data_IF_115186180993
#
_entry.id   IF_115186180993
#
_cell.length_a   1.000
_cell.length_b   1.000
_cell.length_c   1.000
_cell.angle_alpha   90.00
_cell.angle_beta   90.00
_cell.angle_gamma   90.00
#
_symmetry.space_group_name_H-M   'P 1'
#
loop_
_entity.id
_entity.type
_entity.pdbx_description
1 polymer ?
#
# COMPACT_ATOMS: atom_id res chain seq x y z
N UNK A 1 -44.92 -34.03 -20.01
CA UNK A 1 -45.65 -34.42 -20.90
C UNK A 1 -46.88 -35.04 -20.39
N UNK A 2 -48.20 -34.86 -20.71
CA UNK A 2 -49.84 -35.37 -20.78
C UNK A 2 -49.93 -37.09 -21.26
N UNK A 3 -49.46 -37.94 -20.55
CA UNK A 3 -49.86 -38.98 -21.01
C UNK A 3 -51.20 -39.66 -20.37
N UNK A 4 -52.27 -40.02 -21.06
CA UNK A 4 -53.70 -39.74 -20.47
C UNK A 4 -54.61 -39.39 -20.18
N UNK A 5 -54.50 -37.50 -21.08
CA UNK A 5 -55.41 -36.72 -21.37
C UNK A 5 -55.84 -36.13 -22.42
N UNK A 6 -56.55 -36.05 -23.54
CA UNK A 6 -57.07 -35.55 -24.15
C UNK A 6 -57.22 -33.72 -24.62
N UNK A 7 -56.04 -33.26 -23.76
CA UNK A 7 -55.71 -31.53 -23.50
C UNK A 7 -54.81 -31.33 -24.51
N UNK A 8 -54.90 -30.62 -25.62
CA UNK A 8 -54.06 -29.84 -26.26
C UNK A 8 -53.97 -28.48 -25.86
N UNK A 9 -52.65 -27.52 -25.16
CA UNK A 9 -52.43 -26.43 -25.50
C UNK A 9 -52.32 -25.90 -26.93
N UNK A 10 -53.45 -25.03 -26.65
CA UNK A 10 -53.32 -24.25 -27.97
C UNK A 10 -52.57 -22.93 -28.09
N UNK A 11 -52.12 -22.55 -27.37
CA UNK A 11 -51.54 -20.94 -26.97
C UNK A 11 -51.24 -20.95 -25.97
N UNK A 12 -50.31 -19.92 -25.59
CA UNK A 12 -49.74 -19.49 -24.49
C UNK A 12 -49.57 -17.41 -24.89
N UNK A 13 -49.89 -16.93 -24.37
CA UNK A 13 -49.89 -15.76 -24.24
C UNK A 13 -49.38 -14.51 -22.67
N UNK A 14 -48.51 -13.76 -22.81
CA UNK A 14 -48.01 -12.90 -22.07
C UNK A 14 -48.10 -11.42 -22.55
N UNK A 15 -48.39 -10.62 -21.56
CA UNK A 15 -48.78 -9.28 -22.26
C UNK A 15 -49.17 -9.01 -23.35
N UNK A 16 -50.14 -9.68 -23.59
CA UNK A 16 -50.51 -9.26 -24.93
C UNK A 16 -49.92 -10.36 -26.47
N UNK A 17 -49.00 -11.07 -26.26
CA UNK A 17 -48.29 -11.42 -27.10
C UNK A 17 -48.28 -12.67 -26.92
N UNK A 18 -48.99 -13.57 -28.30
CA UNK A 18 -49.68 -14.92 -28.26
C UNK A 18 -48.81 -15.82 -29.35
N UNK A 19 -48.08 -17.37 -28.36
CA UNK A 19 -47.65 -17.99 -29.19
C UNK A 19 -48.17 -19.43 -29.17
N UNK A 20 -48.11 -20.36 -30.32
CA UNK A 20 -49.27 -21.28 -30.81
C UNK A 20 -48.16 -22.67 -30.05
N UNK A 21 -46.93 -22.57 -30.37
CA UNK A 21 -46.17 -23.51 -30.49
C UNK A 21 -45.53 -23.53 -29.04
N UNK A 22 -45.82 -22.92 -27.87
CA UNK A 22 -45.32 -22.97 -27.01
C UNK A 22 -43.93 -22.53 -25.99
N UNK A 23 -43.64 -22.05 -27.03
CA UNK A 23 -42.12 -20.42 -26.78
C UNK A 23 -42.86 -19.53 -26.75
N UNK A 24 -42.92 -18.49 -25.69
CA UNK A 24 -42.99 -17.07 -25.92
C UNK A 24 -41.53 -16.39 -25.94
N UNK A 25 -40.60 -15.41 -26.88
CA UNK A 25 -40.00 -15.00 -26.66
C UNK A 25 -40.13 -13.68 -25.59
N UNK A 26 -38.89 -13.63 -24.96
CA UNK A 26 -39.64 -12.13 -23.62
C UNK A 26 -38.78 -10.99 -24.20
N UNK A 27 -37.89 -11.27 -24.85
CA UNK A 27 -36.99 -10.15 -25.89
C UNK A 27 -38.07 -8.75 -26.07
N UNK A 28 -38.13 -7.60 -25.99
CA UNK A 28 -39.05 -7.05 -25.90
C UNK A 28 -40.07 -6.71 -24.67
N UNK A 29 -40.98 -8.10 -24.36
CA UNK A 29 -41.95 -7.70 -23.45
C UNK A 29 -41.60 -7.19 -22.03
N UNK A 30 -42.10 -6.52 -21.78
CA UNK A 30 -41.93 -5.33 -20.16
C UNK A 30 -42.86 -6.23 -19.63
N UNK A 31 -42.70 -6.73 -18.77
CA UNK A 31 -43.59 -7.31 -17.13
C UNK A 31 -43.54 -6.43 -16.42
N UNK A 32 -44.76 -6.04 -16.41
CA UNK A 32 -45.36 -4.96 -15.06
C UNK A 32 -46.52 -5.83 -13.75
N UNK A 33 -46.38 -5.34 -13.12
CA UNK A 33 -47.28 -5.39 -11.75
C UNK A 33 -49.13 -5.88 -12.32
N UNK A 34 -49.43 -6.85 -12.75
CA UNK A 34 -50.89 -7.01 -12.85
C UNK A 34 -50.56 -7.88 -14.42
N UNK A 35 -49.25 -8.25 -15.00
CA UNK A 35 -49.27 -8.14 -16.19
C UNK A 35 -49.55 -10.29 -16.25
N UNK A 36 -51.08 -10.21 -17.30
CA UNK A 36 -51.60 -11.61 -17.42
C UNK A 36 -50.53 -12.05 -18.38
N UNK A 37 -50.36 -13.89 -17.12
CA UNK A 37 -50.13 -15.08 -18.36
C UNK A 37 -51.26 -15.81 -18.41
N UNK A 38 -51.66 -16.41 -19.65
CA UNK A 38 -52.91 -16.83 -20.06
C UNK A 38 -52.48 -18.29 -21.14
N UNK A 39 -52.66 -19.37 -20.61
CA UNK A 39 -52.70 -20.11 -21.20
C UNK A 39 -54.27 -21.09 -21.57
N UNK A 40 -54.50 -20.88 -23.45
CA UNK A 40 -55.68 -21.37 -23.59
C UNK A 40 -55.20 -23.28 -24.12
N UNK A 41 -56.23 -23.84 -23.43
CA UNK A 41 -56.35 -25.37 -23.81
C UNK A 41 -57.73 -25.59 -24.21
N UNK A 42 -57.98 -26.55 -25.30
CA UNK A 42 -58.65 -27.10 -25.93
C UNK A 42 -59.14 -28.74 -25.07
N UNK A 43 -60.23 -28.74 -25.10
CA UNK A 43 -60.89 -29.86 -24.35
C UNK A 43 -62.00 -30.58 -25.00
N UNK A 44 -61.57 -31.63 -25.97
CA UNK A 44 -62.85 -32.51 -26.30
C UNK A 44 -63.88 -32.75 -25.75
N UNK A 45 -64.92 -32.27 -26.22
CA UNK A 45 -66.42 -32.78 -25.37
C UNK A 45 -66.87 -34.13 -24.90
N UNK A 46 -66.39 -34.07 -23.32
CA UNK A 46 -66.71 -35.89 -22.99
C UNK A 46 -66.01 -35.95 -21.76
N UNK A 47 -64.37 -35.48 -21.49
CA UNK A 47 -63.66 -35.79 -21.28
C UNK A 47 -63.24 -34.59 -19.90
N UNK A 48 -64.45 -34.49 -18.46
CA UNK A 48 -64.11 -33.86 -17.25
C UNK A 48 -63.50 -34.06 -16.12
N UNK A 49 -62.33 -35.18 -16.71
CA UNK A 49 -61.14 -35.64 -15.58
C UNK A 49 -59.89 -34.83 -15.05
N UNK A 50 -59.75 -33.81 -15.84
CA UNK A 50 -58.95 -32.93 -15.21
C UNK A 50 -58.87 -32.01 -14.25
N UNK A 51 -57.77 -32.45 -13.06
CA UNK A 51 -58.26 -31.99 -11.66
C UNK A 51 -56.96 -30.81 -11.45
N UNK A 52 -56.18 -30.73 -12.15
CA UNK A 52 -55.18 -29.73 -12.30
C UNK A 52 -54.39 -29.94 -13.29
N UNK A 53 -53.87 -28.31 -13.89
CA UNK A 53 -53.09 -28.16 -15.03
C UNK A 53 -51.77 -27.32 -13.96
N UNK A 54 -50.53 -27.70 -14.03
CA UNK A 54 -49.31 -27.10 -13.16
C UNK A 54 -48.50 -26.67 -14.16
N UNK A 55 -48.39 -25.55 -14.61
CA UNK A 55 -47.58 -24.59 -15.43
C UNK A 55 -46.16 -24.32 -14.38
N UNK A 56 -45.08 -24.33 -14.83
CA UNK A 56 -43.70 -24.33 -13.86
C UNK A 56 -42.92 -23.95 -15.42
N UNK A 57 -42.34 -22.38 -14.15
CA UNK A 57 -41.56 -21.87 -15.16
C UNK A 57 -40.17 -22.05 -14.54
N UNK A 58 -39.54 -22.80 -15.40
CA UNK A 58 -38.33 -22.86 -15.21
C UNK A 58 -37.20 -21.43 -15.50
N UNK A 59 -36.67 -20.57 -14.95
CA UNK A 59 -35.96 -19.36 -15.36
C UNK A 59 -34.53 -18.88 -14.83
N UNK A 60 -33.29 -19.30 -15.03
CA UNK A 60 -32.31 -19.33 -14.71
C UNK A 60 -31.77 -17.82 -14.73
N UNK A 61 -30.72 -17.35 -13.91
CA UNK A 61 -29.92 -16.14 -13.73
C UNK A 61 -29.42 -15.91 -15.16
N UNK A 62 -29.03 -16.74 -15.73
CA UNK A 62 -28.55 -16.42 -17.65
C UNK A 62 -29.72 -16.49 -18.69
N UNK A 63 -31.30 -16.16 -18.28
CA UNK A 63 -32.18 -16.31 -18.89
C UNK A 63 -33.03 -14.62 -18.51
N UNK A 64 -31.82 -13.95 -17.48
CA UNK A 64 -32.43 -12.63 -17.20
C UNK A 64 -31.11 -11.87 -17.81
N UNK A 65 -31.60 -10.53 -18.60
CA UNK A 65 -30.62 -9.50 -19.02
C UNK A 65 -30.40 -8.34 -18.33
N UNK A 66 -31.29 -7.76 -17.52
CA UNK A 66 -31.24 -6.82 -16.95
C UNK A 66 -32.67 -6.76 -15.99
N UNK A 67 -32.00 -6.42 -14.86
CA UNK A 67 -33.09 -5.78 -13.84
C UNK A 67 -33.33 -3.96 -13.95
N UNK A 68 -34.48 -3.62 -14.09
CA UNK A 68 -35.02 -2.24 -13.49
C UNK A 68 -35.53 -1.88 -12.42
N UNK A 69 -35.41 -1.26 -11.46
CA UNK A 69 -36.03 -0.79 -10.35
C UNK A 69 -35.22 0.21 -9.43
N UNK A 70 -36.26 1.11 -8.83
CA UNK A 70 -35.46 1.73 -7.90
C UNK A 70 -35.18 1.23 -6.39
N UNK A 71 -33.96 1.24 -5.28
CA UNK A 71 -33.77 1.26 -4.50
C UNK A 71 -33.00 -0.22 -4.59
N UNK A 72 -32.17 -0.69 -5.20
CA UNK A 72 -31.45 -1.79 -5.00
C UNK A 72 -30.36 -1.53 -4.03
N UNK A 73 -30.32 -3.19 -3.41
CA UNK A 73 -29.13 -2.93 -1.67
C UNK A 73 -28.43 -4.22 -1.79
N UNK A 74 -27.14 -4.03 -2.39
CA UNK A 74 -26.48 -5.01 -2.29
C UNK A 74 -25.26 -5.01 -1.15
N UNK A 75 -25.47 -6.43 -0.66
CA UNK A 75 -24.47 -6.16 0.58
C UNK A 75 -23.38 -6.81 0.04
N UNK A 76 -22.06 -5.85 0.81
CA UNK A 76 -20.67 -5.94 0.74
C UNK A 76 -20.24 -6.94 2.30
N UNK A 77 -19.50 -7.54 2.01
CA UNK A 77 -19.00 -8.78 3.15
C UNK A 77 -17.87 -7.51 3.87
N UNK A 78 -17.88 -8.15 5.25
CA UNK A 78 -16.61 -7.86 5.89
C UNK A 78 -15.40 -7.96 5.43
N UNK A 79 -14.43 -7.02 5.25
CA UNK A 79 -13.23 -7.72 5.05
C UNK A 79 -12.19 -6.55 5.73
N UNK A 80 -11.05 -7.14 6.00
CA UNK A 80 -9.81 -6.49 7.00
C UNK A 80 -8.59 -6.22 5.96
N UNK A 81 -8.38 -5.15 5.84
CA UNK A 81 -7.35 -4.61 5.43
C UNK A 81 -6.29 -3.84 6.25
N UNK A 82 -4.85 -4.70 5.93
CA UNK A 82 -3.76 -4.32 6.74
C UNK A 82 -3.21 -3.22 6.40
N UNK A 83 -2.62 -1.42 7.08
CA UNK A 83 -2.56 -0.67 6.44
C UNK A 83 -0.55 -0.70 7.06
N UNK A 84 -0.20 -2.14 7.35
CA UNK A 84 0.89 -2.14 7.63
C UNK A 84 2.32 -1.82 6.75
N UNK A 85 3.38 -1.74 6.89
CA UNK A 85 4.51 -1.78 5.65
C UNK A 85 5.68 -1.40 6.07
N UNK A 86 6.56 -2.99 5.88
CA UNK A 86 7.95 -2.72 6.47
C UNK A 86 8.63 -1.58 6.37
N UNK A 87 9.06 -1.14 7.00
CA UNK A 87 10.15 0.00 8.16
C UNK A 87 11.53 -0.87 8.25
N UNK A 88 12.47 -0.34 7.99
CA UNK A 88 13.89 -0.78 8.58
C UNK A 88 13.23 -0.22 10.18
N UNK A 89 14.34 -0.80 10.75
CA UNK A 89 13.84 -1.04 12.33
C UNK A 89 14.19 0.63 12.99
N UNK A 90 15.50 0.93 12.42
CA UNK A 90 15.84 2.28 12.38
C UNK A 90 15.00 3.05 12.63
N UNK A 91 13.79 2.97 11.65
CA UNK A 91 12.79 4.15 11.41
C UNK A 91 11.50 3.71 12.18
N UNK A 92 11.61 2.76 13.67
CA UNK A 92 10.30 2.72 13.88
C UNK A 92 9.96 3.88 14.74
N UNK A 93 10.61 4.47 14.85
CA UNK A 93 10.41 5.91 15.91
C UNK A 93 9.95 7.15 15.09
N UNK A 94 9.15 6.87 13.68
CA UNK A 94 8.72 8.11 12.72
C UNK A 94 7.35 8.10 12.93
N UNK A 95 6.80 9.28 12.91
CA UNK A 95 5.77 9.54 12.52
C UNK A 95 5.55 10.27 11.35
N UNK A 96 4.35 9.92 10.62
CA UNK A 96 4.14 10.18 9.18
C UNK A 96 3.69 11.37 9.31
N UNK A 97 3.82 12.10 8.14
CA UNK A 97 3.42 13.90 8.55
C UNK A 97 1.81 14.53 7.93
N UNK A 98 1.66 13.26 6.85
CA UNK A 98 0.80 13.45 5.88
C UNK A 98 0.65 11.86 5.25
N UNK A 99 -0.87 11.37 4.91
CA UNK A 99 -0.96 10.19 3.79
C UNK A 99 -2.31 10.26 3.61
N UNK A 100 -2.33 9.86 2.75
CA UNK A 100 -3.46 9.76 1.84
C UNK A 100 -4.24 8.36 1.96
N UNK A 101 -5.47 7.97 1.94
CA UNK A 101 -5.90 7.01 1.49
C UNK A 101 -7.56 7.21 0.91
N UNK A 102 -7.45 6.95 -0.61
CA UNK A 102 -8.37 6.95 -1.17
C UNK A 102 -8.70 5.86 -1.53
N UNK A 103 -10.43 5.63 -1.67
CA UNK A 103 -11.03 4.50 -2.38
C UNK A 103 -11.58 5.01 -3.94
N UNK A 104 -11.09 4.36 -4.80
CA UNK A 104 -11.57 4.54 -6.20
C UNK A 104 -12.09 3.18 -6.45
N UNK A 105 -13.59 3.67 -6.91
CA UNK A 105 -14.62 2.81 -7.72
C UNK A 105 -14.98 2.81 -9.05
N UNK A 106 -15.07 1.90 -9.66
CA UNK A 106 -15.16 2.31 -11.12
C UNK A 106 -16.30 0.81 -11.58
N UNK A 107 -17.46 1.51 -11.93
CA UNK A 107 -18.42 0.64 -12.48
C UNK A 107 -18.49 0.21 -14.28
N UNK A 108 -18.33 -0.77 -14.44
CA UNK A 108 -17.89 -1.56 -15.82
C UNK A 108 -19.23 -1.87 -16.37
N UNK A 109 -20.34 -1.44 -17.49
CA UNK A 109 -21.35 -1.26 -17.63
C UNK A 109 -21.75 -1.77 -18.89
N UNK A 110 -22.20 -3.39 -19.20
CA UNK A 110 -22.60 -4.15 -20.38
C UNK A 110 -23.29 -3.11 -21.56
N UNK A 111 -24.07 -1.91 -20.89
CA UNK A 111 -25.32 -1.28 -21.77
C UNK A 111 -24.28 0.08 -22.15
N UNK A 112 -23.31 0.26 -21.66
CA UNK A 112 -23.07 1.79 -21.35
C UNK A 112 -23.89 3.04 -20.79
N UNK A 113 -23.99 1.85 -20.19
CA UNK A 113 -25.24 3.02 -18.68
C UNK A 113 -25.26 2.87 -17.42
N UNK A 114 -23.83 3.59 -16.91
CA UNK A 114 -23.74 3.43 -15.40
C UNK A 114 -24.76 4.19 -14.64
N UNK A 115 -25.30 3.40 -13.86
CA UNK A 115 -26.16 3.95 -12.54
C UNK A 115 -25.52 4.78 -11.68
N UNK A 116 -26.95 5.99 -10.89
CA UNK A 116 -26.06 6.45 -9.61
C UNK A 116 -25.99 5.56 -8.64
N UNK A 117 -25.01 5.48 -7.79
CA UNK A 117 -24.40 4.73 -6.93
C UNK A 117 -24.52 5.32 -5.48
N UNK A 118 -24.52 4.59 -4.73
CA UNK A 118 -24.93 5.74 -3.28
C UNK A 118 -23.74 4.63 -2.13
N UNK A 119 -22.78 5.22 -1.77
CA UNK A 119 -21.67 4.31 -0.75
C UNK A 119 -22.18 4.77 0.79
N UNK A 120 -22.94 5.53 0.89
CA UNK A 120 -23.51 6.01 2.47
C UNK A 120 -23.79 5.56 3.27
N UNK A 121 -23.42 4.22 3.06
CA UNK A 121 -23.95 2.62 4.09
C UNK A 121 -23.42 1.59 4.17
N UNK A 122 -21.55 2.29 3.44
CA UNK A 122 -20.89 1.32 3.25
C UNK A 122 -19.73 1.95 5.03
N UNK A 123 -19.83 0.93 5.74
CA UNK A 123 -19.16 1.06 7.25
C UNK A 123 -18.12 0.88 6.89
N UNK A 124 -16.73 1.93 7.55
CA UNK A 124 -15.38 1.64 7.53
C UNK A 124 -15.28 2.39 8.92
N UNK A 125 -13.92 1.41 9.65
CA UNK A 125 -13.57 1.52 10.56
C UNK A 125 -12.31 1.41 10.74
N UNK A 126 -11.65 2.15 11.43
CA UNK A 126 -11.70 3.57 12.24
C UNK A 126 -11.96 4.60 11.09
N UNK A 127 -11.74 4.51 10.42
CA UNK A 127 -11.92 5.74 9.13
C UNK A 127 -13.28 5.49 9.03
N UNK A 128 -14.01 6.61 8.40
CA UNK A 128 -15.25 7.06 7.65
C UNK A 128 -15.11 7.18 6.12
N UNK A 129 -15.97 6.65 5.28
CA UNK A 129 -16.32 7.30 4.20
C UNK A 129 -16.61 8.66 3.75
N UNK A 130 -16.31 8.79 3.00
CA UNK A 130 -16.59 10.38 2.98
C UNK A 130 -18.00 11.26 2.87
N UNK A 131 -18.82 12.06 3.67
CA UNK A 131 -20.02 12.54 3.42
C UNK A 131 -20.40 12.36 1.80
N UNK A 132 -21.70 12.02 1.05
CA UNK A 132 -21.72 12.21 -0.29
C UNK A 132 -21.08 11.55 -1.24
N UNK A 133 -20.86 10.63 -0.80
CA UNK A 133 -20.32 9.26 -1.58
C UNK A 133 -21.08 9.11 -2.54
N UNK A 134 -21.77 9.23 -3.64
CA UNK A 134 -22.46 8.88 -4.16
C UNK A 134 -21.77 9.09 -5.91
N UNK A 135 -21.63 8.24 -7.08
CA UNK A 135 -20.97 8.52 -8.01
C UNK A 135 -21.49 7.71 -9.26
N UNK A 136 -21.49 8.18 -10.64
CA UNK A 136 -22.18 7.28 -11.47
C UNK A 136 -20.76 6.91 -12.30
N UNK A 137 -20.70 6.12 -13.22
CA UNK A 137 -19.63 5.62 -14.01
C UNK A 137 -18.05 5.39 -12.88
N UNK A 138 -17.65 6.37 -12.82
CA UNK A 138 -16.11 6.42 -11.82
C UNK A 138 -16.11 7.17 -10.94
N UNK A 139 -15.48 6.98 -9.43
CA UNK A 139 -15.49 8.04 -8.39
C UNK A 139 -13.85 7.50 -7.47
N UNK A 140 -13.57 9.04 -7.20
CA UNK A 140 -12.30 8.84 -5.92
C UNK A 140 -13.19 9.69 -5.05
N UNK A 141 -13.01 8.85 -3.89
CA UNK A 141 -13.01 9.21 -2.22
C UNK A 141 -12.24 8.90 -1.37
N UNK A 142 -12.10 10.43 -1.00
CA UNK A 142 -10.98 9.85 -0.10
C UNK A 142 -10.69 10.58 1.73
N UNK A 143 -10.55 9.69 2.17
CA UNK A 143 -11.06 9.41 3.69
C UNK A 143 -9.24 10.51 4.64
N UNK A 144 -10.53 11.02 5.55
CA UNK A 144 -10.07 11.75 6.78
C UNK A 144 -9.05 11.01 7.59
N UNK A 145 -8.18 11.63 8.41
CA UNK A 145 -7.30 10.84 9.11
C UNK A 145 -6.59 10.07 9.34
N UNK A 146 -6.24 9.51 7.88
CA UNK A 146 -5.38 8.65 7.80
C UNK A 146 -4.10 8.30 8.29
N UNK A 147 -3.65 9.81 8.41
CA UNK A 147 -2.18 10.12 8.96
C UNK A 147 -2.12 9.82 10.75
N UNK A 148 -3.15 9.76 11.19
CA UNK A 148 -3.28 9.45 12.54
C UNK A 148 -3.28 7.86 12.95
N UNK A 149 -4.25 7.14 11.92
CA UNK A 149 -4.30 5.87 11.83
C UNK A 149 -2.79 5.03 11.92
N UNK A 150 -2.35 5.16 10.68
CA UNK A 150 -1.37 5.28 10.56
C UNK A 150 0.22 5.71 11.68
N UNK A 151 -0.20 6.45 12.39
CA UNK A 151 0.65 6.98 13.47
C UNK A 151 0.00 6.29 15.05
N UNK A 152 -0.90 5.72 15.03
CA UNK A 152 -1.25 4.91 15.81
C UNK A 152 -1.37 3.32 16.58
N UNK A 153 -2.18 2.58 17.25
CA UNK A 153 -1.62 1.70 17.30
C UNK A 153 -2.30 0.83 16.75
N UNK A 154 -3.96 1.30 16.23
CA UNK A 154 -4.57 0.26 15.21
C UNK A 154 -3.68 0.66 13.26
N UNK A 155 -3.64 -0.60 12.95
CA UNK A 155 -3.05 -0.23 11.41
C UNK A 155 -3.98 -0.99 10.82
N UNK A 156 -5.06 -1.37 11.05
CA UNK A 156 -6.54 -2.22 10.84
C UNK A 156 -7.54 -1.22 10.24
N UNK A 157 -7.80 -1.51 8.66
CA UNK A 157 -9.15 -1.05 8.14
C UNK A 157 -9.76 -2.13 7.86
N UNK A 158 -11.40 -1.94 8.50
CA UNK A 158 -12.37 -2.91 8.43
C UNK A 158 -13.30 -2.16 7.08
N UNK A 159 -14.12 -3.15 6.49
CA UNK A 159 -15.06 -2.37 5.38
C UNK A 159 -16.22 -3.03 5.09
N UNK A 160 -17.16 -2.81 4.91
CA UNK A 160 -18.39 -3.61 4.56
C UNK A 160 -19.53 -2.98 4.63
N UNK A 161 -20.73 -3.51 4.35
CA UNK A 161 -21.77 -2.22 4.54
C UNK A 161 -23.04 -2.90 3.12
N UNK A 162 -23.71 -1.71 2.95
CA UNK A 162 -24.42 -1.84 1.71
C UNK A 162 -24.14 -0.92 0.67
N UNK A 163 -24.38 -1.11 -0.26
CA UNK A 163 -24.36 -0.39 -1.91
C UNK A 163 -25.58 -0.09 -2.29
N UNK A 164 -26.03 1.07 -1.83
CA UNK A 164 -27.38 1.50 -2.78
C UNK A 164 -27.38 2.04 -4.24
N UNK A 165 -28.41 1.38 -5.09
CA UNK A 165 -28.22 1.75 -6.47
C UNK A 165 -29.71 2.30 -6.97
N UNK A 166 -29.60 3.31 -7.38
CA UNK A 166 -30.88 3.79 -8.14
C UNK A 166 -31.69 4.24 -6.98
N UNK A 167 -31.02 5.47 -6.06
CA UNK A 167 -31.67 5.60 -4.77
C UNK A 167 -33.06 6.34 -5.31
N UNK A 168 -33.33 7.75 -6.21
CA UNK A 168 -33.48 8.80 -6.21
C UNK A 168 -34.29 8.38 -7.65
N UNK A 169 -33.28 7.68 -8.45
CA UNK A 169 -34.52 7.32 -9.84
C UNK A 169 -34.09 5.59 -9.89
N UNK A 170 -35.07 5.23 -10.63
CA UNK A 170 -34.86 4.17 -11.68
C UNK A 170 -33.77 3.33 -11.79
N UNK A 171 -32.97 2.60 -11.69
CA UNK A 171 -31.92 2.07 -11.81
C UNK A 171 -32.40 0.38 -13.11
N UNK A 172 -30.56 0.78 -14.15
CA UNK A 172 -31.00 -0.95 -14.51
C UNK A 172 -29.73 -1.10 -14.63
N UNK A 173 -29.63 -2.62 -13.97
CA UNK A 173 -28.51 -2.99 -13.53
C UNK A 173 -28.60 -4.39 -14.42
N UNK A 174 -27.37 -4.72 -15.42
CA UNK A 174 -27.03 -6.23 -15.90
C UNK A 174 -26.48 -7.07 -14.74
N UNK A 175 -26.65 -8.16 -15.31
CA UNK A 175 -25.86 -9.46 -14.39
C UNK A 175 -24.10 -9.45 -15.08
N UNK A 176 -24.17 -8.56 -16.11
CA UNK A 176 -22.70 -8.71 -16.58
C UNK A 176 -21.92 -7.45 -16.02
N UNK A 177 -22.93 -6.41 -15.54
CA UNK A 177 -22.34 -5.77 -15.00
C UNK A 177 -21.29 -5.53 -13.94
N UNK A 178 -20.60 -5.24 -13.24
CA UNK A 178 -18.78 -4.89 -12.49
C UNK A 178 -18.72 -3.99 -11.83
N UNK A 179 -18.56 -3.38 -10.52
CA UNK A 179 -18.36 -3.03 -9.65
C UNK A 179 -16.78 -3.32 -9.06
N UNK A 180 -15.94 -2.55 -9.33
CA UNK A 180 -14.58 -2.62 -9.15
C UNK A 180 -14.40 -1.45 -7.50
N UNK A 181 -13.50 -1.71 -7.09
CA UNK A 181 -13.43 -0.75 -5.46
C UNK A 181 -11.67 -1.25 -5.37
N UNK A 182 -11.04 -0.44 -5.33
CA UNK A 182 -9.80 -0.41 -5.13
C UNK A 182 -9.56 0.33 -3.99
N UNK A 183 -8.73 0.20 -2.90
CA UNK A 183 -8.05 1.54 -1.84
C UNK A 183 -6.57 1.83 -2.35
N UNK A 184 -6.67 3.13 -2.42
CA UNK A 184 -5.27 2.94 -2.40
C UNK A 184 -4.98 4.21 -1.45
N UNK A 185 -3.58 3.71 -1.07
CA UNK A 185 -2.71 4.02 0.22
C UNK A 185 -1.27 4.45 -0.10
N UNK A 186 -1.11 6.16 -0.17
CA UNK A 186 -0.71 6.59 -0.55
C UNK A 186 0.25 7.62 0.35
N UNK A 187 1.60 7.05 1.04
CA UNK A 187 2.31 7.59 2.09
C UNK A 187 3.53 8.10 1.53
N UNK A 188 3.36 9.66 1.31
CA UNK A 188 4.80 10.17 1.24
C UNK A 188 5.90 9.97 2.64
N UNK A 189 7.09 9.71 2.05
CA UNK A 189 8.15 9.85 2.98
C UNK A 189 8.54 10.87 3.53
N UNK A 190 7.79 11.52 4.28
CA UNK A 190 7.36 12.83 5.01
C UNK A 190 7.25 12.66 6.56
N UNK A 191 8.48 12.98 7.20
CA UNK A 191 7.70 12.39 8.74
C UNK A 191 8.61 13.42 9.91
N UNK A 192 8.34 13.24 11.00
CA UNK A 192 8.47 13.61 11.95
C UNK A 192 9.91 13.11 13.16
N UNK A 193 10.88 12.93 13.05
CA UNK A 193 11.95 12.16 13.93
C UNK A 193 11.26 12.57 15.59
N UNK A 194 10.83 11.37 16.34
CA UNK A 194 10.31 12.08 17.27
C UNK A 194 12.16 11.63 18.51
N UNK A 195 13.04 10.88 17.81
CA UNK A 195 13.81 10.31 18.59
C UNK A 195 15.46 10.93 17.07
N UNK A 196 16.29 10.30 18.11
CA UNK A 196 17.52 9.95 17.15
C UNK A 196 17.40 8.75 16.33
N UNK A 197 17.71 8.92 15.31
CA UNK A 197 18.38 7.31 14.15
C UNK A 197 19.67 6.86 14.29
N UNK A 198 20.07 5.82 15.00
CA UNK A 198 20.55 5.22 14.99
C UNK A 198 21.01 4.23 14.54
N UNK A 199 22.15 4.46 13.64
CA UNK A 199 22.30 3.13 12.71
C UNK A 199 23.80 2.81 13.10
N UNK A 200 24.05 0.97 13.54
CA UNK A 200 24.99 0.28 14.33
C UNK A 200 25.31 -0.71 13.01
N UNK A 201 26.47 -0.47 12.48
CA UNK A 201 26.98 -1.79 11.34
C UNK A 201 27.28 -3.12 11.87
N UNK A 202 27.45 -3.96 11.40
CA UNK A 202 28.05 -5.19 11.69
C UNK A 202 29.67 -4.95 11.97
N UNK A 203 30.53 -6.03 12.50
CA UNK A 203 31.71 -5.99 12.98
C UNK A 203 32.21 -6.25 11.77
N UNK A 204 32.81 -4.94 11.48
CA UNK A 204 34.68 -5.43 9.91
C UNK A 204 35.89 -5.93 10.84
N UNK A 205 36.36 -7.10 10.69
CA UNK A 205 37.72 -6.89 10.86
C UNK A 205 38.98 -6.33 9.70
N UNK A 206 39.74 -5.68 10.05
CA UNK A 206 40.96 -4.93 10.02
C UNK A 206 42.06 -5.54 9.55
N UNK A 207 41.95 -6.14 8.27
CA UNK A 207 43.46 -7.01 7.99
C UNK A 207 44.15 -5.79 6.89
N UNK A 208 45.67 -6.01 8.07
CA UNK A 208 46.10 -5.20 7.49
C UNK A 208 47.74 -6.44 7.65
N UNK A 209 48.38 -6.71 6.86
CA UNK A 209 49.57 -7.67 6.64
C UNK A 209 50.79 -7.32 7.61
N UNK A 210 51.44 -8.09 8.29
CA UNK A 210 52.33 -7.96 9.24
C UNK A 210 53.46 -7.47 9.00
N UNK A 211 53.90 -7.72 7.65
CA UNK A 211 55.50 -6.80 6.92
C UNK A 211 55.24 -5.86 6.92
N UNK A 212 53.96 -5.37 6.61
CA UNK A 212 53.36 -4.47 6.47
C UNK A 212 53.63 -3.15 7.84
N UNK A 213 52.65 -3.70 8.83
CA UNK A 213 52.75 -2.88 10.33
C UNK A 213 54.47 -2.89 10.74
N UNK A 214 55.42 -4.41 10.95
CA UNK A 214 56.64 -3.32 11.08
C UNK A 214 57.11 -2.72 10.44
N UNK A 215 57.03 -2.53 9.29
CA UNK A 215 57.81 -1.67 8.24
C UNK A 215 57.24 -0.37 8.40
N UNK A 216 55.82 -0.02 9.07
CA UNK A 216 55.21 1.47 9.43
C UNK A 216 55.49 1.70 10.38
N UNK A 217 56.40 0.85 11.91
CA UNK A 217 57.08 1.65 12.68
C UNK A 217 58.12 1.87 12.65
N UNK A 218 58.85 1.48 11.25
CA UNK A 218 60.47 1.95 11.45
C UNK A 218 60.37 3.14 10.24
N UNK A 219 59.42 3.85 9.69
CA UNK A 219 59.22 4.45 8.34
C UNK A 219 58.16 5.31 8.48
N UNK A 220 57.55 5.52 9.57
CA UNK A 220 56.71 6.90 9.81
C UNK A 220 56.59 7.27 11.01
N UNK A 221 56.73 8.81 10.97
CA UNK A 221 56.30 9.41 12.13
C UNK A 221 55.32 9.93 12.17
N UNK A 222 53.98 9.78 11.55
CA UNK A 222 52.66 10.36 11.32
C UNK A 222 51.82 9.72 10.61
N UNK A 223 50.84 9.14 10.93
CA UNK A 223 49.78 8.44 10.60
C UNK A 223 48.39 9.21 10.77
N UNK A 224 47.49 9.67 9.71
CA UNK A 224 46.48 10.06 8.86
C UNK A 224 45.37 9.04 8.51
N UNK A 225 44.19 9.49 8.71
CA UNK A 225 42.91 9.25 8.20
C UNK A 225 42.53 9.89 7.19
N UNK A 226 42.15 9.39 6.27
CA UNK A 226 40.83 9.87 5.19
C UNK A 226 39.50 9.47 5.42
N UNK A 227 38.86 10.07 5.82
CA UNK A 227 37.35 9.99 5.56
C UNK A 227 36.59 10.77 4.57
N UNK A 228 35.99 10.37 3.31
CA UNK A 228 35.41 10.20 2.69
C UNK A 228 33.73 10.45 2.59
N UNK A 229 32.95 11.73 2.80
CA UNK A 229 31.62 11.94 3.42
C UNK A 229 30.71 12.22 1.94
N UNK A 230 29.42 11.45 2.17
CA UNK A 230 28.75 12.18 1.15
C UNK A 230 27.40 11.62 1.98
N UNK A 231 26.59 13.24 1.69
CA UNK A 231 25.45 12.91 2.32
C UNK A 231 24.31 13.49 1.43
N UNK A 232 23.66 12.63 1.03
CA UNK A 232 22.46 13.54 0.64
C UNK A 232 21.17 13.43 1.00
N UNK A 233 20.91 13.67 2.77
CA UNK A 233 20.26 13.68 3.87
C UNK A 233 19.64 14.97 3.94
N UNK A 234 18.89 15.52 3.89
CA UNK A 234 18.32 17.12 4.43
C UNK A 234 18.65 17.23 6.16
N UNK A 235 19.30 16.31 6.63
CA UNK A 235 20.07 16.14 7.73
C UNK A 235 21.27 15.82 8.07
N UNK A 236 22.31 16.50 8.75
CA UNK A 236 23.54 16.45 9.63
C UNK A 236 23.35 15.12 10.10
N UNK A 237 24.63 14.33 10.14
CA UNK A 237 25.05 13.34 10.92
C UNK A 237 25.86 13.19 11.45
N UNK A 238 26.40 12.32 12.59
CA UNK A 238 27.67 11.80 13.14
C UNK A 238 27.87 10.57 13.16
N UNK A 239 29.27 10.33 12.80
CA UNK A 239 29.66 8.68 12.43
C UNK A 239 30.84 8.81 13.34
N UNK A 240 30.86 7.57 13.98
CA UNK A 240 31.93 6.98 15.26
C UNK A 240 32.03 6.21 14.61
N UNK A 241 33.72 5.16 14.13
CA UNK A 241 34.45 4.59 13.94
C UNK A 241 34.93 4.62 15.20
N UNK A 242 34.51 3.27 15.55
CA UNK A 242 35.34 1.91 16.85
C UNK A 242 36.36 1.23 16.39
N UNK A 243 37.58 0.99 16.72
CA UNK A 243 38.71 0.28 16.66
C UNK A 243 39.31 -0.31 17.66
N UNK A 244 39.07 -1.37 17.88
CA UNK A 244 39.44 -2.33 19.17
C UNK A 244 40.40 -3.50 18.49
N UNK A 245 41.36 -4.56 19.83
CA UNK A 245 41.20 -5.75 19.46
C UNK A 245 40.25 -6.84 20.29
N UNK A 246 38.76 -5.86 20.50
CA UNK A 246 38.16 -7.19 21.48
C UNK A 246 37.43 -7.33 19.51
N UNK A 247 36.26 -8.37 20.30
CA UNK A 247 35.22 -9.29 18.92
C UNK A 247 34.29 -8.05 18.99
N UNK A 248 33.77 -7.20 20.38
CA UNK A 248 32.88 -6.38 19.86
C UNK A 248 33.15 -4.85 20.28
N UNK A 249 34.17 -4.40 19.25
CA UNK A 249 34.51 -2.73 19.26
C UNK A 249 33.87 -2.15 20.13
N UNK A 250 32.48 -1.67 20.49
CA UNK A 250 31.69 -0.84 20.96
C UNK A 250 31.38 -1.01 22.07
N UNK A 251 31.44 -2.69 22.79
CA UNK A 251 31.91 -2.82 24.21
C UNK A 251 33.12 -2.64 24.70
N UNK A 252 34.01 -2.32 24.27
CA UNK A 252 35.02 -1.75 24.52
C UNK A 252 35.78 -0.26 24.95
N UNK A 253 35.58 -0.40 26.44
CA UNK A 253 36.28 0.83 26.84
C UNK A 253 37.45 1.62 26.37
N UNK A 254 38.15 1.02 26.03
CA UNK A 254 39.66 1.41 25.23
C UNK A 254 39.64 1.09 23.97
N UNK A 255 38.33 1.41 23.15
CA UNK A 255 38.56 1.27 21.65
C UNK A 255 38.91 3.09 21.33
N UNK A 256 39.85 2.70 20.09
CA UNK A 256 39.71 3.94 19.69
C UNK A 256 38.66 4.33 19.02
N UNK A 257 38.32 5.40 18.66
CA UNK A 257 37.44 6.28 18.43
C UNK A 257 37.79 6.91 17.51
N UNK A 258 37.00 7.27 15.78
CA UNK A 258 37.11 8.52 14.93
C UNK A 258 35.94 9.07 14.97
N UNK A 259 35.86 10.49 15.31
CA UNK A 259 34.28 11.03 15.44
C UNK A 259 34.68 11.78 13.88
N UNK A 260 33.47 12.09 13.25
CA UNK A 260 33.49 12.60 11.94
C UNK A 260 31.90 13.55 12.18
N UNK A 261 31.82 14.51 11.67
CA UNK A 261 30.56 15.03 11.84
C UNK A 261 30.22 15.26 9.79
N UNK A 262 28.76 14.98 9.87
CA UNK A 262 28.36 15.32 8.07
C UNK A 262 27.53 16.22 8.47
N UNK A 263 27.95 17.43 7.51
CA UNK A 263 26.62 17.91 7.18
C UNK A 263 25.30 17.83 6.19
N UNK A 264 24.65 18.93 6.57
CA UNK A 264 23.08 18.40 5.89
C UNK A 264 23.77 18.65 4.68
N UNK A 265 22.90 18.09 3.49
CA UNK A 265 22.84 18.19 2.13
C UNK A 265 21.55 19.77 2.28
N UNK A 266 22.01 20.57 1.10
CA UNK A 266 21.41 21.40 0.52
C UNK A 266 19.87 21.32 0.13
N UNK A 267 18.97 21.87 0.62
CA UNK A 267 17.08 21.71 0.69
C UNK A 267 16.86 22.55 -0.56
N UNK A 268 16.03 22.30 -0.96
CA UNK A 268 15.14 22.83 -1.74
C UNK A 268 13.46 23.64 -0.97
N UNK A 269 12.73 24.70 -1.14
CA UNK A 269 11.65 25.30 -0.47
C UNK A 269 10.61 24.01 0.13
N UNK A 270 11.10 23.06 -0.06
CA UNK A 270 9.93 22.08 0.74
C UNK A 270 10.95 20.94 1.70
N UNK A 271 11.93 21.53 1.92
CA UNK A 271 12.87 20.93 3.01
C UNK A 271 13.44 19.74 2.22
N UNK A 272 13.58 18.81 0.91
CA UNK A 272 13.97 18.15 0.19
C UNK A 272 15.23 18.41 -0.45
N UNK A 273 16.27 17.40 -0.28
CA UNK A 273 17.69 17.48 -0.27
C UNK A 273 18.10 17.22 -2.26
N UNK A 274 18.46 18.46 -2.44
CA UNK A 274 18.66 18.60 -4.29
C UNK A 274 19.50 18.15 -4.74
N UNK A 275 20.78 18.17 -3.66
CA UNK A 275 22.23 17.57 -3.99
C UNK A 275 23.18 17.06 -3.11
N UNK A 276 24.03 16.26 -3.32
CA UNK A 276 24.81 15.50 -2.32
C UNK A 276 25.61 16.56 -1.55
N UNK A 277 26.16 16.67 -0.66
CA UNK A 277 27.25 17.12 0.28
C UNK A 277 28.54 15.91 0.47
N UNK A 278 29.52 16.64 -0.76
CA UNK A 278 31.03 15.95 -0.47
C UNK A 278 31.59 16.67 0.47
N UNK A 279 32.58 15.71 1.41
CA UNK A 279 33.66 16.32 2.02
C UNK A 279 34.83 15.14 2.29
N UNK A 280 36.23 15.61 2.57
CA UNK A 280 37.13 14.60 2.68
C UNK A 280 37.72 15.49 3.57
N UNK A 281 37.44 14.45 4.87
CA UNK A 281 38.14 15.07 6.08
C UNK A 281 39.36 14.08 6.35
N UNK A 282 40.64 14.56 6.64
CA UNK A 282 41.98 14.19 7.69
C UNK A 282 41.47 14.47 8.84
N UNK A 283 41.69 13.44 9.30
CA UNK A 283 41.71 12.50 10.66
C UNK A 283 42.63 12.50 11.68
N UNK A 284 43.02 13.34 12.59
CA UNK A 284 44.49 12.79 13.04
C UNK A 284 44.07 11.41 13.91
N UNK A 285 45.11 10.43 13.30
CA UNK A 285 44.51 9.34 13.85
C UNK A 285 45.66 8.96 15.36
N UNK A 286 45.40 8.42 16.52
CA UNK A 286 45.60 8.49 17.69
C UNK A 286 47.10 7.32 17.62
N UNK A 287 48.23 7.76 18.31
CA UNK A 287 49.43 7.04 17.66
C UNK A 287 49.62 4.88 18.12
N UNK A 288 48.18 5.11 19.28
CA UNK A 288 47.47 4.02 20.12
C UNK A 288 47.08 2.84 18.90
N UNK A 289 46.87 3.43 17.86
CA UNK A 289 46.31 2.51 16.70
C UNK A 289 47.10 1.59 15.86
N UNK A 290 48.93 2.02 16.23
CA UNK A 290 49.55 0.97 16.27
C UNK A 290 50.02 0.13 16.97
N UNK A 291 49.39 0.02 18.43
CA UNK A 291 49.44 -1.31 19.15
C UNK A 291 48.20 -1.75 18.63
N UNK A 292 46.97 -1.21 18.68
CA UNK A 292 46.00 -2.03 18.10
C UNK A 292 45.96 -2.52 16.67
N UNK A 293 46.44 -2.32 15.64
CA UNK A 293 46.38 -3.03 14.49
C UNK A 293 47.94 -3.55 14.66
N UNK A 294 48.34 -3.81 15.46
CA UNK A 294 49.85 -5.22 15.29
C UNK A 294 49.00 -6.33 15.80
N UNK A 295 47.87 -6.16 16.78
CA UNK A 295 47.26 -8.06 16.22
C UNK A 295 46.04 -7.60 15.46
N UNK A 296 44.70 -8.92 15.72
CA UNK A 296 44.15 -8.89 15.00
C UNK A 296 42.73 -7.77 15.37
N UNK A 297 42.58 -6.44 14.54
CA UNK A 297 42.14 -5.65 15.05
C UNK A 297 40.13 -5.78 14.39
N UNK A 298 39.70 -5.04 15.18
CA UNK A 298 38.13 -4.97 14.55
C UNK A 298 38.06 -4.11 14.81
N UNK A 299 36.59 -3.32 13.71
CA UNK A 299 35.87 -1.82 13.60
C UNK A 299 34.58 -1.83 13.57
N UNK A 300 33.86 -1.13 13.98
CA UNK A 300 32.32 -0.70 14.20
C UNK A 300 31.80 0.26 13.69
N UNK A 301 30.69 0.91 13.26
CA UNK A 301 30.61 2.05 12.84
C UNK A 301 28.89 2.48 13.24
N UNK A 302 29.27 3.41 14.24
CA UNK A 302 28.07 4.02 14.71
C UNK A 302 27.91 5.29 14.09
N UNK A 303 26.12 5.37 13.64
CA UNK A 303 25.93 7.07 12.46
C UNK A 303 24.38 6.91 13.14
N UNK A 304 24.89 8.06 13.88
CA UNK A 304 23.53 8.72 14.75
C UNK A 304 23.25 10.31 13.76
N UNK A 305 21.85 10.24 13.26
CA UNK A 305 21.00 11.27 12.69
C UNK A 305 20.35 11.83 13.81
N UNK A 306 21.08 13.49 13.90
CA UNK A 306 19.83 13.76 15.22
C UNK A 306 18.44 13.88 14.87
N UNK A 307 17.78 14.21 15.77
CA UNK A 307 15.62 14.88 15.63
C UNK A 307 16.19 15.98 15.53
N UNK A 308 15.69 16.20 14.43
CA UNK A 308 15.96 18.22 13.91
C UNK A 308 14.91 19.03 15.50
N UNK A 309 15.26 19.78 15.66
CA UNK A 309 14.86 20.76 16.72
C UNK A 309 13.45 21.53 16.21
N UNK A 310 13.25 21.73 15.29
CA UNK A 310 12.19 22.80 14.37
C UNK A 310 11.74 22.35 13.20
N UNK A 311 12.53 21.32 12.29
CA UNK A 311 12.45 21.31 10.85
C UNK A 311 11.78 20.45 10.60
N UNK A 312 10.68 20.62 8.78
CA UNK A 312 10.19 19.50 8.34
C UNK A 312 11.30 18.71 8.34
N UNK A 313 11.55 17.84 7.75
CA UNK A 313 12.28 16.29 6.99
C UNK A 313 11.67 15.60 6.33
N UNK A 314 11.63 16.25 4.62
CA UNK A 314 11.14 14.97 3.65
C UNK A 314 12.68 14.00 3.34
N UNK A 315 12.40 12.68 3.48
CA UNK A 315 13.51 11.54 2.61
C UNK A 315 12.74 11.77 1.13
N UNK A 316 13.68 11.26 0.65
CA UNK A 316 13.45 10.93 -0.98
C UNK A 316 13.97 9.39 -0.96
N UNK A 317 13.76 9.13 -2.52
CA UNK A 317 13.71 7.19 -2.08
C UNK A 317 15.32 7.52 -3.05
N UNK A 318 15.70 8.76 -3.33
CA UNK A 318 17.70 9.12 -3.77
C UNK A 318 18.48 9.54 -2.32
N UNK A 319 18.06 9.77 -1.33
CA UNK A 319 18.53 10.24 -0.22
C UNK A 319 19.62 8.58 0.38
N UNK A 320 20.91 9.08 0.76
CA UNK A 320 21.23 8.48 1.77
C UNK A 320 22.92 9.12 2.04
N UNK A 321 23.59 7.88 3.10
CA UNK A 321 24.74 8.84 3.61
C UNK A 321 25.71 7.26 3.04
N UNK A 322 27.13 8.14 2.73
CA UNK A 322 27.97 6.66 2.30
C UNK A 322 29.23 7.34 2.77
N UNK A 323 29.78 6.47 3.23
CA UNK A 323 31.21 7.03 4.36
C UNK A 323 32.12 6.28 3.84
N UNK A 324 33.72 6.13 3.49
CA UNK A 324 34.49 5.39 2.76
C UNK A 324 35.84 5.70 3.55
N UNK A 325 36.38 5.25 4.55
CA UNK A 325 37.05 5.41 5.17
C UNK A 325 38.90 4.88 5.08
N UNK A 326 40.04 5.21 4.84
CA UNK A 326 41.47 4.76 4.78
C UNK A 326 41.92 5.61 5.67
N UNK A 327 43.44 4.94 6.10
CA UNK A 327 44.09 5.42 6.86
C UNK A 327 45.36 5.16 5.73
N UNK A 328 45.99 6.39 5.95
CA UNK A 328 47.01 6.98 4.66
C UNK A 328 48.49 6.99 5.56
N UNK A 329 49.44 6.38 5.32
CA UNK A 329 50.85 6.18 6.12
C UNK A 329 51.96 7.25 5.34
N UNK A 330 52.15 8.36 5.78
CA UNK A 330 53.30 9.55 5.70
C UNK A 330 54.12 9.17 5.55
N UNK A 331 55.12 8.74 5.08
CA UNK A 331 56.87 8.43 5.56
C UNK A 331 57.02 9.44 5.37
N UNK A 332 58.26 9.98 6.19
CA UNK A 332 58.86 11.62 6.29
C UNK A 332 60.11 10.86 5.36
N UNK A 333 60.32 10.78 4.25
CA UNK A 333 61.63 10.66 3.75
C UNK A 333 62.68 11.70 3.33
N UNK A 334 63.31 12.22 4.43
CA UNK A 334 64.40 13.29 4.62
C UNK A 334 65.69 12.73 4.47
N UNK A 335 66.20 13.15 3.56
CA UNK A 335 67.88 12.90 2.72
C UNK A 335 68.65 13.30 3.67
#
# INVERSE_FOLDING_TARGET
MNEGSNVTIDSFSLGGEKDKNGTINLNEITLTKGTEFTIECYLDSGQQNIKNAIVEFNITANDIESITRQNFRFKIPEEKFDLEFELPQEFDNLKFRNAELKLVVDYISEQDNAPEINLSKIDSSPLTIPEGSVFSGNGEFHFGNVTDLLNGVEKELNVGGEIIIGENKSATFSFEDSLEMSFELIVPLEFELTDDIIYESEIFPINIDKDTIETLNKLTNQIHGEIKLKNRLPLGAEAIIYISNDQDPFEDEDAITIKVELEAADTDSEGKATSAREEAILVAIPDAIRTVLKEEANAQLRLTIPAPQSSRVTFSQYDYIKISAWIELMAKVNK
#
